data_IF_439177295796
#
_entry.id   IF_439177295796
#
_cell.length_a   1.000
_cell.length_b   1.000
_cell.length_c   1.000
_cell.angle_alpha   90.00
_cell.angle_beta   90.00
_cell.angle_gamma   90.00
#
_symmetry.space_group_name_H-M   'P 1'
#
loop_
_entity.id
_entity.type
_entity.pdbx_description
1 polymer ?
#
# COMPACT_ATOMS: atom_id res chain seq x y z
N UNK A 1 2.50 7.54 -18.99
CA UNK A 1 2.22 6.67 -17.83
C UNK A 1 1.75 5.30 -19.18
N UNK A 2 2.29 4.12 -18.97
CA UNK A 2 2.00 2.54 -19.46
C UNK A 2 1.52 2.17 -17.92
N UNK A 3 -0.17 1.80 -18.12
CA UNK A 3 -0.12 1.16 -17.09
C UNK A 3 -0.24 -0.50 -17.00
N UNK A 4 0.48 -1.18 -16.40
CA UNK A 4 0.27 -2.56 -16.36
C UNK A 4 -1.18 -2.97 -15.72
N UNK A 5 -1.19 -4.40 -16.33
CA UNK A 5 -2.19 -5.31 -15.94
C UNK A 5 -1.76 -5.67 -14.40
N UNK A 6 -0.59 -5.50 -13.86
CA UNK A 6 -0.30 -6.05 -12.76
C UNK A 6 -0.56 -4.41 -11.63
N UNK A 7 -0.61 -3.43 -12.57
CA UNK A 7 -1.13 -2.13 -11.44
C UNK A 7 -2.24 -2.08 -11.46
N UNK A 8 -3.41 -2.46 -12.58
CA UNK A 8 -4.54 -2.64 -11.75
C UNK A 8 -5.12 -3.95 -11.30
N UNK A 9 -4.35 -4.88 -10.92
CA UNK A 9 -4.97 -6.28 -10.38
C UNK A 9 -3.94 -6.37 -9.55
N UNK A 10 -4.00 -5.85 -8.37
CA UNK A 10 -2.68 -6.38 -7.41
C UNK A 10 -3.35 -6.64 -6.46
N UNK A 11 -2.42 -7.81 -5.95
CA UNK A 11 -2.57 -9.32 -4.58
C UNK A 11 -2.36 -7.87 -3.52
N UNK A 12 -3.45 -8.14 -2.53
CA UNK A 12 -3.10 -7.33 -1.23
C UNK A 12 -4.19 -7.90 -0.18
N UNK A 13 -4.69 -6.90 1.07
CA UNK A 13 -5.16 -7.30 1.85
C UNK A 13 -6.71 -5.95 1.79
N UNK A 14 -8.06 -6.87 2.13
CA UNK A 14 -8.54 -5.99 2.57
C UNK A 14 -8.85 -5.19 3.99
N UNK A 15 -10.00 -4.42 4.09
CA UNK A 15 -11.03 -4.46 3.55
C UNK A 15 -11.18 -3.04 2.14
N UNK A 16 -9.74 -2.85 2.13
CA UNK A 16 -9.66 -1.12 1.39
C UNK A 16 -8.43 -0.85 0.81
N UNK A 17 -8.36 -0.73 -0.42
CA UNK A 17 -6.97 -0.32 -1.00
C UNK A 17 -6.46 1.02 -0.76
N UNK A 18 -7.37 1.95 -0.70
CA UNK A 18 -6.82 3.12 0.08
C UNK A 18 -6.76 3.36 1.72
N UNK A 19 -7.24 2.77 2.03
CA UNK A 19 -7.79 2.92 3.63
C UNK A 19 -6.81 1.75 4.25
N UNK A 20 -6.57 0.78 3.67
CA UNK A 20 -5.57 -0.38 4.33
C UNK A 20 -4.36 -0.68 3.41
N UNK A 21 -4.54 -1.03 2.04
CA UNK A 21 -3.37 -1.14 1.67
C UNK A 21 -2.18 0.18 1.67
N UNK A 22 -2.65 1.27 1.19
CA UNK A 22 -2.04 2.27 1.34
C UNK A 22 -1.30 2.70 2.26
N UNK A 23 -1.74 3.12 3.49
CA UNK A 23 -0.80 3.33 5.02
C UNK A 23 0.04 2.03 5.12
N UNK A 24 -0.22 0.36 4.67
CA UNK A 24 1.02 -0.38 4.82
C UNK A 24 2.18 0.17 4.08
N UNK A 25 2.02 0.45 2.83
CA UNK A 25 2.79 0.93 1.72
C UNK A 25 3.67 2.08 2.21
N UNK A 26 2.97 2.77 2.66
CA UNK A 26 3.66 3.92 3.12
C UNK A 26 4.45 3.59 4.46
N UNK A 27 4.00 3.10 5.06
CA UNK A 27 4.71 2.19 6.67
C UNK A 27 5.97 1.80 6.03
N UNK A 28 6.39 0.70 5.22
CA UNK A 28 6.94 0.12 4.60
C UNK A 28 8.05 0.87 3.73
N UNK A 29 7.63 2.12 2.66
CA UNK A 29 8.60 3.03 2.50
C UNK A 29 9.33 4.50 3.24
N UNK A 30 8.31 4.38 4.81
CA UNK A 30 9.35 5.17 5.35
C UNK A 30 10.18 4.29 6.77
N UNK A 31 10.19 3.40 6.82
CA UNK A 31 11.13 1.85 6.92
C UNK A 31 12.35 2.18 6.22
N UNK A 32 11.90 2.23 4.72
CA UNK A 32 13.13 2.31 3.62
C UNK A 32 14.14 4.12 4.24
N UNK A 33 13.08 4.80 4.39
CA UNK A 33 13.38 5.90 4.98
C UNK A 33 14.22 6.23 5.76
N UNK A 34 14.01 5.54 6.68
CA UNK A 34 14.70 5.16 8.03
C UNK A 34 15.96 4.62 7.99
N UNK A 35 16.18 3.69 7.22
CA UNK A 35 17.25 2.67 6.49
C UNK A 35 18.18 3.36 6.17
N UNK A 36 18.03 3.85 5.44
CA UNK A 36 18.75 5.24 4.62
C UNK A 36 19.25 5.85 5.45
N UNK A 37 18.97 6.59 6.56
CA UNK A 37 19.16 7.63 7.23
C UNK A 37 20.50 7.16 7.64
N UNK A 38 21.20 8.30 8.20
CA UNK A 38 22.20 7.74 9.22
C UNK A 38 22.05 8.33 10.66
N UNK A 39 20.97 7.90 10.96
CA UNK A 39 20.54 8.38 12.46
C UNK A 39 19.69 7.13 13.04
N UNK A 40 20.01 6.94 14.32
CA UNK A 40 19.78 6.12 15.29
C UNK A 40 18.18 6.53 15.84
N UNK A 41 17.34 5.64 15.72
CA UNK A 41 15.89 5.88 16.27
C UNK A 41 15.90 5.30 17.54
N UNK A 42 14.60 5.55 18.27
CA UNK A 42 14.39 4.67 19.55
C UNK A 42 12.62 4.49 19.50
N UNK A 43 11.91 5.47 18.79
CA UNK A 43 10.33 5.26 18.67
C UNK A 43 10.11 5.75 17.05
N UNK A 44 8.78 5.20 17.61
CA UNK A 44 7.60 5.54 16.10
C UNK A 44 6.63 6.55 16.62
N UNK A 45 5.54 7.41 15.48
CA UNK A 45 4.37 7.72 15.47
C UNK A 45 3.95 8.19 14.13
N UNK A 46 2.97 7.90 14.52
CA UNK A 46 1.93 7.68 13.13
C UNK A 46 0.56 8.69 13.48
N UNK A 47 0.37 9.46 12.33
CA UNK A 47 -1.04 10.39 12.34
C UNK A 47 -1.87 9.96 11.23
N UNK A 48 -2.94 9.93 11.24
CA UNK A 48 -4.09 9.58 10.36
C UNK A 48 -4.67 11.07 10.05
N UNK A 49 -4.75 10.97 8.80
CA UNK A 49 -5.35 12.49 8.51
C UNK A 49 -6.66 12.96 7.62
N UNK A 50 -7.77 13.43 7.92
CA UNK A 50 -8.79 13.65 6.70
C UNK A 50 -9.74 12.42 6.79
N UNK A 51 -10.19 11.45 5.36
CA UNK A 51 -11.15 10.71 5.00
C UNK A 51 -9.91 9.57 5.95
N UNK A 52 -8.52 9.59 5.86
CA UNK A 52 -8.24 8.44 6.69
C UNK A 52 -8.44 8.45 8.56
N UNK A 53 -8.36 9.36 8.84
CA UNK A 53 -8.79 9.25 10.53
C UNK A 53 -10.38 9.04 10.60
N UNK A 54 -11.20 10.24 9.93
CA UNK A 54 -12.55 9.79 9.84
C UNK A 54 -13.30 8.32 9.78
N UNK A 55 -12.50 7.40 8.81
CA UNK A 55 -13.19 6.30 7.99
C UNK A 55 -12.13 4.79 8.77
N UNK A 56 -11.17 5.25 9.31
CA UNK A 56 -9.89 4.67 9.28
C UNK A 56 -10.13 3.39 10.09
N UNK A 57 -10.99 3.51 11.79
CA UNK A 57 -11.39 2.70 12.59
C UNK A 57 -12.22 1.01 11.42
N UNK A 58 -13.14 1.65 11.10
CA UNK A 58 -13.97 0.68 10.25
C UNK A 58 -12.93 0.53 9.07
N UNK A 59 -12.35 0.34 8.59
CA UNK A 59 -11.48 0.09 7.56
C UNK A 59 -10.09 -0.46 7.87
N UNK A 60 -9.71 -0.87 9.08
CA UNK A 60 -8.58 -1.43 10.06
C UNK A 60 -7.35 -0.24 9.97
N UNK A 61 -7.49 0.64 9.44
CA UNK A 61 -6.52 1.97 8.78
C UNK A 61 -5.36 2.20 9.75
N UNK A 62 -5.64 2.06 11.20
CA UNK A 62 -4.73 2.44 12.38
C UNK A 62 -3.82 0.92 12.30
N UNK A 63 -4.51 -0.33 12.13
CA UNK A 63 -4.11 -1.79 11.72
C UNK A 63 -3.10 -2.07 10.78
N UNK A 64 -3.42 -1.84 9.61
CA UNK A 64 -2.81 -1.80 8.67
C UNK A 64 -1.66 -0.76 8.77
N UNK A 65 -1.79 0.25 9.28
CA UNK A 65 -0.29 0.93 9.52
C UNK A 65 0.68 0.77 10.28
N UNK A 66 0.31 0.54 11.59
CA UNK A 66 1.26 -0.61 12.51
C UNK A 66 2.02 -1.54 12.29
N UNK A 67 0.40 -3.00 11.43
CA UNK A 67 1.84 -3.62 10.89
C UNK A 67 2.64 -3.29 9.48
N UNK A 68 2.67 -2.62 9.14
CA UNK A 68 3.37 -1.78 8.05
C UNK A 68 4.66 -1.22 8.66
N UNK A 69 4.32 -0.51 9.67
CA UNK A 69 5.83 -0.29 11.21
C UNK A 69 6.33 -1.79 11.30
N UNK A 70 5.73 -2.55 11.54
CA UNK A 70 6.42 -3.62 11.85
C UNK A 70 7.01 -4.29 10.50
N UNK A 71 7.35 -3.71 9.41
CA UNK A 71 7.61 -4.61 8.44
C UNK A 71 6.91 -5.66 7.48
N UNK A 72 5.64 -5.10 8.11
CA UNK A 72 4.55 -6.53 7.01
C UNK A 72 4.20 -5.72 5.56
N UNK A 73 4.43 -5.80 4.26
CA UNK A 73 3.71 -5.49 3.30
C UNK A 73 2.37 -6.29 2.74
N UNK A 74 1.85 -5.99 2.39
CA UNK A 74 0.20 -6.16 1.40
C UNK A 74 0.73 -7.51 0.46
N UNK A 75 1.93 -7.49 -0.02
CA UNK A 75 1.73 -8.80 -0.64
C UNK A 75 2.37 -10.33 -0.52
N UNK A 76 3.14 -10.33 0.75
CA UNK A 76 3.79 -11.31 1.78
C UNK A 76 2.75 -11.18 3.13
N UNK A 77 2.00 -10.30 3.12
CA UNK A 77 1.09 -10.53 4.38
C UNK A 77 0.38 -12.22 4.90
N UNK A 78 1.40 -12.25 5.97
CA UNK A 78 0.49 -13.50 6.58
C UNK A 78 -0.01 -13.44 8.02
N UNK A 79 -1.33 -13.74 7.83
CA UNK A 79 -2.61 -13.09 8.86
C UNK A 79 -2.17 -14.17 10.54
N UNK A 80 -1.92 -14.75 10.57
CA UNK A 80 -1.09 -15.82 11.82
C UNK A 80 -0.13 -15.03 12.39
N UNK A 81 0.80 -14.56 11.23
CA UNK A 81 2.09 -13.78 12.33
C UNK A 81 1.46 -12.34 12.47
N UNK A 82 0.53 -11.82 11.05
CA UNK A 82 0.57 -10.33 11.85
C UNK A 82 -0.49 -10.02 13.21
N UNK A 83 -1.70 -11.22 13.52
CA UNK A 83 -2.16 -11.32 15.06
C UNK A 83 -1.14 -11.55 15.87
N UNK A 84 -0.24 -12.38 15.75
CA UNK A 84 0.79 -12.52 17.07
C UNK A 84 1.78 -10.97 17.00
N UNK A 85 2.06 -10.90 15.65
CA UNK A 85 2.54 -9.05 16.15
C UNK A 85 2.31 -8.38 16.66
N UNK A 86 0.58 -7.93 16.35
CA UNK A 86 -0.16 -6.97 16.78
C UNK A 86 -0.44 -7.19 18.42
N UNK A 87 -0.36 -8.08 18.70
CA UNK A 87 -1.01 -8.75 20.04
C UNK A 87 0.46 -8.31 20.85
N UNK A 88 1.86 -8.70 20.40
CA UNK A 88 2.87 -8.07 21.09
C UNK A 88 3.16 -6.31 21.01
N UNK A 89 2.65 -5.79 19.79
CA UNK A 89 2.97 -4.59 20.24
C UNK A 89 1.73 -4.02 21.27
N UNK A 90 0.60 -4.55 20.93
CA UNK A 90 -0.21 -3.79 22.23
C UNK A 90 0.30 -4.63 23.45
N UNK A 91 1.10 -5.80 23.85
CA UNK A 91 1.25 -6.01 24.95
C UNK A 91 2.31 -5.40 25.58
N UNK A 92 3.86 -5.02 24.68
CA UNK A 92 4.44 -4.43 24.91
C UNK A 92 5.33 -2.88 24.63
N UNK A 93 4.21 -2.83 24.18
CA UNK A 93 4.48 -1.26 23.33
C UNK A 93 5.71 -0.92 22.80
N UNK A 94 6.28 -1.84 21.79
CA UNK A 94 7.60 -1.73 20.86
C UNK A 94 6.86 -2.67 19.73
N UNK A 95 7.99 -2.17 18.90
CA UNK A 95 8.12 -2.65 17.39
C UNK A 95 9.64 -3.15 17.50
N UNK A 96 9.54 -4.53 16.76
CA UNK A 96 10.99 -5.14 16.67
C UNK A 96 11.37 -5.59 15.43
N UNK A 97 12.41 -4.66 14.75
CA UNK A 97 12.74 -4.92 13.35
C UNK A 97 13.96 -5.73 13.71
N UNK A 98 14.42 -6.32 12.40
CA UNK A 98 15.76 -7.10 12.93
C UNK A 98 17.23 -5.98 12.37
N UNK A 99 16.80 -5.34 11.60
CA UNK A 99 17.48 -4.15 11.15
C UNK A 99 17.78 -2.91 11.74
N UNK A 100 16.31 -2.38 12.28
CA UNK A 100 16.26 -0.88 12.82
C UNK A 100 15.88 -1.17 14.46
N UNK A 101 16.33 -2.40 15.01
CA UNK A 101 16.28 -2.69 16.32
C UNK A 101 14.91 -2.74 17.02
N UNK A 102 14.46 -2.24 18.47
CA UNK A 102 13.56 -2.12 18.96
C UNK A 102 13.35 -1.02 19.50
N UNK A 103 12.04 -0.88 18.74
CA UNK A 103 11.57 0.88 18.45
C UNK A 103 10.35 1.04 19.58
N UNK A 104 10.18 2.12 20.31
CA UNK A 104 9.49 2.06 21.50
C UNK A 104 7.84 2.85 20.05
N UNK A 105 6.99 2.21 20.49
CA UNK A 105 5.93 2.24 19.71
C UNK A 105 4.60 1.84 21.10
N UNK A 106 3.66 2.80 21.12
CA UNK A 106 2.29 2.51 22.14
C UNK A 106 1.15 3.14 21.35
N UNK A 107 0.58 1.83 20.87
CA UNK A 107 -0.69 1.99 19.66
C UNK A 107 -1.51 2.97 20.38
N UNK A 108 -2.04 3.23 21.71
CA UNK A 108 -2.80 4.17 22.46
C UNK A 108 -2.71 5.72 22.49
N UNK A 109 -1.19 6.02 21.94
CA UNK A 109 -0.34 7.29 21.98
C UNK A 109 0.25 7.30 20.94
N UNK A 110 1.27 7.07 20.37
CA UNK A 110 1.72 7.26 19.28
C UNK A 110 0.98 6.67 17.84
N UNK A 111 -0.74 6.51 17.69
CA UNK A 111 -1.37 5.99 16.43
C UNK A 111 -2.27 6.89 16.73
N UNK A 112 -2.18 8.23 16.04
CA UNK A 112 -2.85 9.86 16.73
C UNK A 112 -3.72 9.34 15.07
N UNK A 113 -5.44 9.53 15.85
CA UNK A 113 -6.35 10.01 14.49
C UNK A 113 -6.31 11.50 14.76
N UNK A 114 -6.04 12.34 13.62
CA UNK A 114 -5.89 13.77 14.12
C UNK A 114 -7.38 14.03 12.60
N UNK A 115 -8.22 14.70 13.82
CA UNK A 115 -9.66 14.70 13.02
C UNK A 115 -9.31 16.36 12.83
N UNK A 116 -8.16 17.55 12.89
CA UNK A 116 -8.25 18.87 12.86
C UNK A 116 -7.41 19.65 12.11
N UNK A 117 -6.24 19.03 12.08
CA UNK A 117 -4.84 18.89 10.81
C UNK A 117 -5.42 17.98 9.65
N UNK A 118 -6.01 19.32 8.73
CA UNK A 118 -6.16 18.93 7.08
C UNK A 118 -4.91 18.71 6.33
N UNK A 119 -4.34 17.57 6.03
CA UNK A 119 -2.92 18.29 4.91
C UNK A 119 -3.67 18.48 3.41
N UNK A 120 -2.72 18.90 2.99
CA UNK A 120 -3.22 20.07 1.04
C UNK A 120 -3.38 19.15 0.34
N UNK A 121 -2.11 18.07 0.64
CA UNK A 121 -2.14 17.31 -0.99
C UNK A 121 -2.93 16.45 -1.52
N UNK A 122 -3.79 15.92 -0.05
CA UNK A 122 -4.68 14.88 -1.09
C UNK A 122 -5.32 14.65 0.73
N UNK A 123 -7.01 14.13 0.48
CA UNK A 123 -8.02 13.38 1.89
C UNK A 123 -7.57 12.98 2.43
N UNK A 124 -6.48 11.78 1.71
CA UNK A 124 -6.07 10.42 2.13
C UNK A 124 -4.71 10.45 2.72
N UNK A 125 -4.21 11.28 3.57
CA UNK A 125 -3.26 11.79 4.26
C UNK A 125 -2.76 10.85 5.74
N UNK A 126 -1.36 10.59 6.07
CA UNK A 126 -0.78 10.27 7.16
C UNK A 126 0.60 10.79 7.10
N UNK A 127 0.96 11.04 8.46
CA UNK A 127 2.31 11.38 8.74
C UNK A 127 2.96 9.85 9.65
N UNK A 128 4.34 9.19 8.68
CA UNK A 128 4.89 8.67 9.95
C UNK A 128 6.27 9.84 10.59
N UNK A 129 6.02 9.03 11.62
CA UNK A 129 7.46 9.96 12.11
C UNK A 129 8.48 8.86 13.45
N UNK A 130 9.94 9.16 13.30
CA UNK A 130 10.44 8.29 13.72
C UNK A 130 11.08 9.45 15.23
N UNK A 131 11.47 8.90 16.49
CA UNK A 131 12.03 9.37 17.54
C UNK A 131 13.27 9.23 18.25
N UNK A 132 13.62 10.27 18.86
CA UNK A 132 14.81 9.76 19.71
C UNK A 132 14.36 8.78 20.94
N UNK A 133 15.42 8.98 22.13
CA UNK A 133 15.22 8.05 22.98
C UNK A 133 14.27 8.60 23.86
N UNK A 134 14.16 10.66 23.80
CA UNK A 134 13.68 11.26 24.54
C UNK A 134 12.07 11.66 23.89
N UNK A 135 12.05 11.10 22.78
CA UNK A 135 10.63 11.46 22.31
C UNK A 135 10.49 12.37 20.96
N UNK A 136 11.53 12.96 21.05
CA UNK A 136 11.56 14.13 20.00
C UNK A 136 11.47 13.13 18.52
N UNK A 137 11.17 14.36 17.68
CA UNK A 137 11.02 13.87 16.32
C UNK A 137 11.51 14.30 15.40
N UNK A 138 12.72 13.04 15.33
CA UNK A 138 14.38 13.43 14.59
C UNK A 138 13.90 13.05 12.96
N UNK A 139 13.11 12.35 12.32
CA UNK A 139 12.68 12.13 11.28
C UNK A 139 11.18 12.46 10.49
N UNK A 140 10.38 13.16 9.84
CA UNK A 140 9.00 12.58 9.64
C UNK A 140 8.77 12.81 7.83
N UNK A 141 7.79 12.25 7.40
CA UNK A 141 7.60 12.01 6.39
C UNK A 141 5.98 11.66 6.06
N UNK A 142 5.80 12.91 5.38
CA UNK A 142 4.17 13.07 5.14
C UNK A 142 3.76 12.13 3.63
N UNK A 143 2.72 11.15 3.54
CA UNK A 143 2.21 10.35 2.84
C UNK A 143 1.15 10.18 2.25
N UNK A 144 0.20 10.37 1.14
CA UNK A 144 -0.62 10.52 0.59
C UNK A 144 -1.37 9.51 0.21
N UNK A 145 -2.42 8.57 0.32
CA UNK A 145 -2.52 7.11 -0.57
C UNK A 145 -3.70 7.94 -1.12
N UNK A 146 -3.60 8.02 -2.67
CA UNK A 146 -4.78 8.54 -3.65
C UNK A 146 -5.08 7.31 -4.57
N UNK A 147 -5.58 6.04 -4.12
CA UNK A 147 -5.94 4.92 -4.64
C UNK A 147 -5.61 3.71 -4.88
N UNK A 148 -5.91 2.66 -5.56
CA UNK A 148 -5.39 1.48 -6.17
C UNK A 148 -4.33 1.24 -5.27
N UNK A 149 -4.25 1.48 -4.28
CA UNK A 149 -3.23 0.59 -2.90
C UNK A 149 -1.36 2.25 -3.38
N UNK A 150 -1.61 2.95 -4.70
CA UNK A 150 -0.48 4.13 -4.72
C UNK A 150 -0.55 4.92 -3.63
N UNK A 151 0.70 4.99 -3.19
CA UNK A 151 1.19 5.90 -2.07
C UNK A 151 2.13 7.52 -3.25
N UNK A 152 1.63 7.86 -2.91
CA UNK A 152 2.87 9.48 -2.89
C UNK A 152 3.17 10.53 -1.72
N UNK A 153 4.60 10.46 -1.84
CA UNK A 153 4.49 11.69 -0.69
C UNK A 153 4.50 13.27 -1.43
N UNK A 154 4.21 14.18 -0.06
CA UNK A 154 4.51 15.65 -0.81
C UNK A 154 4.79 16.21 -2.02
N UNK A 155 6.10 15.84 -1.85
CA UNK A 155 7.28 16.11 -2.59
C UNK A 155 6.65 15.51 -4.02
N UNK A 156 6.62 14.11 -3.70
CA UNK A 156 6.16 13.35 -5.28
C UNK A 156 5.05 14.26 -5.87
N UNK A 157 4.15 14.25 -5.06
CA UNK A 157 2.60 15.14 -5.48
C UNK A 157 2.65 16.51 -6.14
N UNK A 158 3.76 17.52 -5.49
CA UNK A 158 4.23 18.50 -6.21
C UNK A 158 5.10 18.41 -7.31
N UNK A 159 6.00 17.56 -7.38
CA UNK A 159 6.64 17.67 -8.68
C UNK A 159 5.74 16.94 -9.71
N UNK A 160 4.29 16.81 -9.53
CA UNK A 160 3.89 16.22 -10.83
C UNK A 160 4.40 14.72 -11.61
N UNK A 161 4.70 13.85 -10.84
CA UNK A 161 5.86 12.97 -11.21
C UNK A 161 5.34 12.12 -11.88
N UNK A 162 4.41 11.76 -13.19
CA UNK A 162 3.80 10.67 -13.49
C UNK A 162 5.09 9.79 -14.14
N UNK A 163 5.75 9.31 -13.79
CA UNK A 163 7.31 9.14 -14.37
C UNK A 163 7.50 7.64 -14.85
N UNK A 164 6.49 7.29 -15.20
CA UNK A 164 6.35 5.65 -15.85
C UNK A 164 6.74 6.51 -17.20
N UNK A 165 7.64 6.96 -17.63
CA UNK A 165 8.26 7.05 -19.55
C UNK A 165 9.15 5.54 -19.51
N UNK A 166 9.14 4.55 -18.95
CA UNK A 166 9.85 3.25 -19.19
C UNK A 166 10.35 2.70 -20.60
N UNK A 167 10.62 2.12 -20.92
CA UNK A 167 11.04 1.72 -22.48
C UNK A 167 9.65 1.89 -23.06
N UNK A 168 9.64 2.00 -24.49
CA UNK A 168 8.95 2.16 -25.31
C UNK A 168 7.93 0.91 -25.71
N UNK A 169 6.78 0.79 -25.83
CA UNK A 169 6.01 -0.17 -25.89
C UNK A 169 5.47 -0.56 -27.07
N UNK A 170 4.98 -1.21 -27.62
CA UNK A 170 4.83 -1.45 -29.40
C UNK A 170 3.09 -0.68 -29.33
N UNK A 171 2.36 -0.66 -28.76
CA UNK A 171 1.01 -0.23 -29.00
C UNK A 171 0.46 0.73 -28.14
N UNK A 172 0.73 2.05 -27.90
CA UNK A 172 0.90 2.79 -27.08
C UNK A 172 -0.65 3.78 -27.15
N UNK A 173 -1.42 3.70 -26.65
CA UNK A 173 -3.01 4.33 -26.98
C UNK A 173 -3.21 5.13 -25.39
N UNK A 174 -4.10 6.12 -25.79
CA UNK A 174 -4.44 7.33 -24.61
C UNK A 174 -5.55 7.50 -25.07
N UNK A 175 -6.47 7.21 -26.10
CA UNK A 175 -7.84 7.23 -26.00
C UNK A 175 -8.08 5.82 -26.53
N UNK A 176 -9.62 5.80 -26.72
CA UNK A 176 -10.24 4.60 -27.05
C UNK A 176 -10.47 4.78 -29.14
N UNK A 177 -9.98 5.08 -29.26
CA UNK A 177 -10.33 5.67 -30.49
C UNK A 177 -8.98 5.29 -31.12
N UNK A 178 -7.61 5.75 -30.55
CA UNK A 178 -6.56 5.43 -31.14
C UNK A 178 -6.41 4.12 -30.76
N UNK A 179 -6.95 3.25 -29.55
CA UNK A 179 -6.35 1.77 -29.03
C UNK A 179 -7.38 0.95 -30.66
N UNK A 180 -8.90 1.38 -31.01
CA UNK A 180 -9.14 0.57 -32.15
C UNK A 180 -8.81 0.82 -33.56
N UNK A 181 -8.05 2.68 -33.63
CA UNK A 181 -7.38 1.81 -35.13
C UNK A 181 -5.79 1.14 -35.18
N UNK A 182 -5.47 1.43 -33.86
CA UNK A 182 -4.47 0.30 -33.48
C UNK A 182 -4.53 -1.36 -33.98
N UNK A 183 -5.46 -1.35 -33.59
CA UNK A 183 -6.37 -3.08 -33.56
C UNK A 183 -6.81 -2.87 -35.20
N UNK A 184 -7.52 -2.15 -35.37
CA UNK A 184 -7.50 -1.98 -37.21
C UNK A 184 -6.41 -1.92 -37.74
N UNK A 185 -5.33 -1.11 -37.91
CA UNK A 185 -4.16 -1.46 -38.62
C UNK A 185 -3.16 -2.24 -38.52
N UNK A 186 -3.07 -3.38 -36.92
CA UNK A 186 -2.16 -4.18 -37.04
C UNK A 186 -2.81 -5.26 -36.75
N UNK A 187 -4.03 -5.75 -37.23
CA UNK A 187 -4.87 -6.61 -37.22
C UNK A 187 -5.07 -7.94 -35.94
N UNK A 188 -4.60 -6.84 -35.26
CA UNK A 188 -4.70 -7.54 -33.44
C UNK A 188 -5.79 -7.43 -32.94
N UNK A 189 -6.39 -8.32 -31.55
CA UNK A 189 -7.35 -7.64 -30.61
C UNK A 189 -6.64 -6.81 -29.81
N UNK A 190 -7.55 -6.26 -29.16
CA UNK A 190 -7.13 -5.17 -27.75
C UNK A 190 -6.19 -6.34 -26.69
N UNK A 191 -6.67 -7.38 -25.90
CA UNK A 191 -6.16 -8.30 -25.74
C UNK A 191 -4.85 -8.65 -26.18
N UNK A 192 -4.80 -9.28 -27.24
CA UNK A 192 -3.03 -9.37 -28.09
C UNK A 192 -2.26 -8.42 -28.30
N UNK A 193 -3.24 -6.92 -28.57
CA UNK A 193 -1.89 -5.82 -28.44
C UNK A 193 -1.65 -5.50 -26.97
N UNK A 194 -2.69 -5.56 -26.21
CA UNK A 194 -2.48 -5.20 -24.59
C UNK A 194 -1.07 -6.07 -24.43
N UNK A 195 -1.49 -7.63 -24.61
CA UNK A 195 -0.70 -8.82 -24.28
C UNK A 195 1.37 -8.23 -24.80
N UNK A 196 1.29 -7.68 -26.02
CA UNK A 196 2.63 -7.20 -26.50
C UNK A 196 2.86 -6.30 -25.93
N UNK A 197 2.44 -5.31 -25.16
CA UNK A 197 2.78 -4.22 -24.63
C UNK A 197 3.45 -4.70 -22.96
N UNK A 198 2.67 -5.73 -22.66
CA UNK A 198 3.37 -6.10 -21.22
C UNK A 198 4.84 -7.29 -21.72
N UNK A 199 4.58 -7.95 -22.07
CA UNK A 199 5.55 -8.95 -22.65
C UNK A 199 6.95 -7.56 -22.85
N UNK A 200 7.11 -6.63 -23.77
CA UNK A 200 7.59 -5.63 -23.86
C UNK A 200 8.15 -5.41 -22.75
N UNK A 201 7.89 -4.85 -21.28
CA UNK A 201 8.48 -4.35 -20.16
C UNK A 201 8.84 -5.21 -19.66
N UNK A 202 8.01 -6.63 -19.59
CA UNK A 202 8.48 -7.33 -18.06
C UNK A 202 8.13 -8.79 -19.13
N UNK A 203 8.63 -9.52 -20.32
CA UNK A 203 8.75 -10.67 -20.84
C UNK A 203 7.51 -11.42 -20.59
N UNK A 204 7.23 -12.08 -21.72
CA UNK A 204 6.38 -13.46 -21.82
C UNK A 204 5.99 -14.03 -20.39
N UNK A 205 7.37 -14.72 -19.45
CA UNK A 205 7.40 -15.90 -18.68
C UNK A 205 6.61 -14.76 -17.47
N UNK A 206 6.68 -13.54 -17.34
CA UNK A 206 6.66 -12.88 -16.07
C UNK A 206 5.11 -12.49 -16.04
N UNK A 207 4.51 -12.66 -17.65
CA UNK A 207 3.19 -12.31 -17.62
C UNK A 207 2.59 -13.26 -17.49
N UNK A 208 2.22 -14.52 -17.92
CA UNK A 208 2.13 -15.76 -17.71
C UNK A 208 2.42 -15.97 -16.19
N UNK A 209 3.37 -16.36 -15.47
CA UNK A 209 3.33 -16.36 -14.11
C UNK A 209 2.63 -15.44 -13.20
N UNK A 210 2.91 -14.35 -13.71
CA UNK A 210 2.12 -13.55 -12.46
C UNK A 210 0.64 -13.51 -12.94
N UNK A 211 -0.29 -13.44 -14.41
CA UNK A 211 -1.63 -13.63 -14.47
C UNK A 211 -2.13 -14.62 -14.01
N UNK A 212 -1.11 -16.05 -13.69
CA UNK A 212 -1.28 -17.49 -13.08
C UNK A 212 -1.70 -17.01 -11.42
N UNK A 213 -0.71 -16.12 -11.13
CA UNK A 213 -0.77 -16.25 -9.58
C UNK A 213 -2.17 -15.17 -9.10
N UNK A 214 -2.24 -14.13 -9.85
CA UNK A 214 -3.53 -13.67 -9.49
C UNK A 214 -4.82 -14.64 -10.14
N UNK A 215 -4.68 -14.78 -10.67
CA UNK A 215 -6.32 -16.34 -10.70
C UNK A 215 -5.97 -16.70 -9.48
N UNK A 216 -4.53 -17.57 -9.13
CA UNK A 216 -5.15 -18.75 -8.05
C UNK A 216 -5.36 -17.99 -6.95
N UNK A 217 -4.73 -16.75 -6.44
CA UNK A 217 -5.25 -15.73 -5.55
C UNK A 217 -6.52 -15.65 -5.36
N UNK A 218 -7.30 -15.25 -6.53
CA UNK A 218 -8.73 -14.43 -6.59
C UNK A 218 -9.43 -16.08 -6.22
N UNK A 219 -9.39 -17.79 -7.04
CA UNK A 219 -9.64 -18.60 -6.37
C UNK A 219 -9.39 -19.29 -5.09
N UNK A 220 -8.63 -19.03 -4.23
CA UNK A 220 -8.28 -19.32 -3.09
C UNK A 220 -8.99 -18.59 -1.91
N UNK A 221 -9.11 -16.54 -2.37
CA UNK A 221 -10.30 -16.17 -1.53
C UNK A 221 -11.29 -16.45 -1.86
N UNK A 222 -11.82 -16.97 -3.02
CA UNK A 222 -13.56 -17.55 -3.42
C UNK A 222 -13.39 -18.76 -2.16
N UNK A 223 -12.83 -19.70 -2.36
CA UNK A 223 -12.85 -20.69 -1.13
C UNK A 223 -12.48 -20.63 0.00
N UNK A 224 -11.97 -19.68 0.61
CA UNK A 224 -11.62 -19.46 1.87
C UNK A 224 -12.92 -18.28 1.94
N UNK A 225 -13.94 -17.96 1.70
CA UNK A 225 -14.84 -17.40 1.65
C UNK A 225 -16.09 -18.25 1.78
N UNK A 226 -15.89 -19.80 0.89
CA UNK A 226 -17.09 -20.14 1.41
C UNK A 226 -16.85 -21.28 2.41
N UNK A 227 -15.70 -21.52 2.71
CA UNK A 227 -15.11 -21.86 4.34
C UNK A 227 -15.35 -21.69 5.29
N UNK A 228 -15.17 -19.81 5.33
CA UNK A 228 -15.25 -19.25 6.52
C UNK A 228 -16.51 -18.93 6.97
N UNK A 229 -17.00 -18.95 8.15
CA UNK A 229 -18.24 -19.22 9.10
C UNK A 229 -17.92 -17.48 9.82
N UNK A 230 -18.56 -16.96 9.93
CA UNK A 230 -18.57 -15.81 10.93
C UNK A 230 -19.28 -14.53 10.80
N UNK A 231 -18.98 -13.65 11.56
CA UNK A 231 -19.86 -12.80 11.47
C UNK A 231 -18.81 -11.26 11.14
N UNK A 232 -19.16 -10.07 9.98
CA UNK A 232 -18.16 -9.47 9.74
C UNK A 232 -17.91 -8.47 10.83
N UNK A 233 -16.81 -7.79 11.00
CA UNK A 233 -16.53 -6.76 12.16
C UNK A 233 -16.49 -5.64 11.16
N UNK A 234 -16.98 -4.77 12.30
CA UNK A 234 -17.60 -3.24 12.04
C UNK A 234 -19.34 -3.24 13.11
N UNK A 235 -19.83 -3.69 13.17
CA UNK A 235 -20.63 -4.01 14.84
C UNK A 235 -22.03 -4.05 13.48
N UNK A 236 -22.26 -4.23 12.54
CA UNK A 236 -23.72 -4.57 11.67
C UNK A 236 -24.35 -6.02 11.97
N UNK A 237 -23.27 -6.65 12.17
CA UNK A 237 -24.12 -8.07 12.47
C UNK A 237 -24.13 -9.02 11.24
N UNK A 238 -23.75 -9.01 10.18
CA UNK A 238 -23.57 -9.13 8.55
C UNK A 238 -22.35 -10.27 8.72
#
# INVERSE_FOLDING_TARGET
>A
MFLSVFDMFKVGIGPSSSHTMGPMVAAARFLDLMRASPFNFAGLRASLHGSLAFTGVGHATDRATILGLAGFTPHDYDHQKAEAVLAQIHGTGQIILPDLGTLKFAPKTDMIFDYETKLTGHANGMMLMATDAQGDVTLRETYYSIGGGFVMTEAELASGKDTDEGAPIPFPFKSAAEMLEMADSSGKTIAQMKRANEEARGGAIHLRDGTKRLWQVMNDCINRGLETDGIFAGGLNV
#
